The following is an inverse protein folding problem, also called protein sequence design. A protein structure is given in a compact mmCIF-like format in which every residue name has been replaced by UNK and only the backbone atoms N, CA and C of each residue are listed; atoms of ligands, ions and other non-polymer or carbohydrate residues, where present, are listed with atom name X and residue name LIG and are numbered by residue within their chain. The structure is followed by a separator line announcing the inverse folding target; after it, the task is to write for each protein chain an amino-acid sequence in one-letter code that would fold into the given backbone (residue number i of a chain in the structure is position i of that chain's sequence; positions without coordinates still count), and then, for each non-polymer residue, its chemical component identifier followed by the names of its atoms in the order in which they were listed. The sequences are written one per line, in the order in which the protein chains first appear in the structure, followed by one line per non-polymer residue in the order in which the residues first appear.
data_IF_139153425473
#
_entry.id   IF_139153425473
#
_cell.length_a   1.000
_cell.length_b   1.000
_cell.length_c   1.000
_cell.angle_alpha   90.00
_cell.angle_beta   90.00
_cell.angle_gamma   90.00
#
_symmetry.space_group_name_H-M   'P 1'
#
loop_
_entity.id
_entity.type
_entity.pdbx_description
1 polymer ?
#
# COMPACT_ATOMS: atom_id res chain seq x y z
N UNK A 1 8.16 -8.86 14.98
CA UNK A 1 9.38 -8.22 15.55
C UNK A 1 9.88 -7.71 14.25
N UNK A 2 10.26 -8.39 12.66
CA UNK A 2 10.42 -7.77 11.70
C UNK A 2 9.97 -6.30 11.44
N UNK A 3 8.42 -6.61 11.72
CA UNK A 3 7.26 -5.62 10.74
C UNK A 3 8.07 -4.10 11.81
N UNK A 4 8.21 -3.60 13.03
CA UNK A 4 7.99 -2.93 13.70
C UNK A 4 9.90 -1.72 13.38
N UNK A 5 10.95 -2.51 13.50
CA UNK A 5 12.15 -2.31 12.71
C UNK A 5 12.13 -1.55 11.31
N UNK A 6 11.18 -2.31 10.41
CA UNK A 6 11.11 -1.57 8.92
C UNK A 6 10.33 -0.22 9.40
N UNK A 7 9.27 -0.34 10.24
CA UNK A 7 8.34 1.03 10.51
C UNK A 7 8.99 1.96 11.33
N UNK A 8 9.73 1.96 12.48
CA UNK A 8 10.68 2.73 12.92
C UNK A 8 11.67 3.57 11.83
N UNK A 9 12.40 1.98 10.59
CA UNK A 9 13.44 2.68 9.49
C UNK A 9 12.44 3.82 8.76
N UNK A 10 11.39 3.79 8.35
CA UNK A 10 10.30 4.51 7.84
C UNK A 10 10.31 5.89 8.20
N UNK A 11 10.06 5.53 9.32
CA UNK A 11 10.10 7.57 9.96
C UNK A 11 11.35 8.09 9.73
N UNK A 12 12.54 7.07 10.02
CA UNK A 12 13.54 8.50 10.32
C UNK A 12 14.00 8.70 8.45
N UNK A 13 13.63 7.98 7.71
CA UNK A 13 13.94 8.22 5.90
C UNK A 13 12.31 9.16 5.92
N UNK A 14 11.10 9.08 5.91
CA UNK A 14 10.12 10.07 5.49
C UNK A 14 10.73 11.51 6.24
N UNK A 15 11.39 11.98 7.68
CA UNK A 15 11.25 12.75 7.61
C UNK A 15 13.05 13.75 7.30
N UNK A 16 13.72 12.62 6.99
CA UNK A 16 15.07 12.78 7.08
C UNK A 16 15.96 13.31 7.87
N UNK A 17 15.90 13.15 8.75
CA UNK A 17 16.61 14.03 10.47
C UNK A 17 16.30 12.72 11.53
N UNK A 18 17.30 12.43 12.31
CA UNK A 18 16.59 12.09 13.53
C UNK A 18 16.52 12.54 14.75
N UNK A 19 15.25 12.26 15.30
CA UNK A 19 15.28 13.22 16.69
C UNK A 19 16.39 13.30 17.42
N UNK A 20 16.46 14.89 17.62
CA UNK A 20 17.71 15.60 18.61
C UNK A 20 17.30 14.50 19.83
N UNK A 21 18.51 13.29 20.60
CA UNK A 21 18.43 12.93 21.72
C UNK A 21 18.61 13.89 22.30
N UNK A 22 18.14 13.82 23.94
CA UNK A 22 19.19 14.95 24.81
C UNK A 22 20.03 13.72 25.89
N UNK A 23 21.55 14.17 25.20
CA UNK A 23 22.18 13.38 26.04
C UNK A 23 22.97 13.31 27.44
N UNK A 24 22.41 14.80 27.62
CA UNK A 24 22.76 15.29 29.37
C UNK A 24 21.96 14.49 30.25
N UNK A 25 21.00 13.84 29.43
CA UNK A 25 19.59 13.51 30.63
C UNK A 25 20.26 12.23 31.33
N UNK A 26 21.27 11.57 30.31
CA UNK A 26 21.78 9.86 30.20
C UNK A 26 23.07 10.13 31.01
N UNK A 27 23.33 11.57 31.19
CA UNK A 27 25.38 11.20 31.42
C UNK A 27 25.89 10.65 30.86
N UNK A 28 25.86 10.67 29.40
CA UNK A 28 26.88 10.41 28.37
C UNK A 28 27.77 11.25 28.06
N UNK A 29 29.45 10.74 28.07
CA UNK A 29 30.37 11.73 28.15
C UNK A 29 30.29 11.89 26.96
N UNK A 30 31.15 13.26 26.67
CA UNK A 30 31.39 14.23 25.31
C UNK A 30 31.88 13.56 23.76
N UNK A 31 32.79 12.45 24.38
CA UNK A 31 33.63 11.75 23.11
C UNK A 31 32.85 10.94 22.78
N UNK A 32 31.87 9.94 23.83
CA UNK A 32 30.51 8.88 22.72
C UNK A 32 29.40 9.64 22.40
N UNK A 33 29.36 11.28 22.75
CA UNK A 33 28.59 11.58 22.59
C UNK A 33 28.67 12.28 20.55
N UNK A 34 29.95 12.52 20.69
CA UNK A 34 30.57 12.60 19.21
C UNK A 34 30.83 11.70 18.47
N UNK A 35 30.98 10.36 18.96
CA UNK A 35 30.99 9.26 17.96
C UNK A 35 29.60 8.91 17.92
N UNK A 36 28.73 9.36 18.54
CA UNK A 36 27.56 8.92 17.95
C UNK A 36 27.20 9.92 17.15
N UNK A 37 26.91 10.71 17.16
CA UNK A 37 26.80 11.74 16.01
C UNK A 37 27.84 11.69 14.82
N UNK A 38 28.98 11.25 14.82
CA UNK A 38 29.29 10.75 13.92
C UNK A 38 28.29 9.55 13.01
N UNK A 39 27.93 8.41 13.84
CA UNK A 39 27.63 7.05 13.13
C UNK A 39 26.01 7.84 13.05
N UNK A 40 25.63 9.03 13.36
CA UNK A 40 24.14 9.32 12.88
C UNK A 40 24.05 9.94 11.92
N UNK A 41 25.54 10.32 11.39
CA UNK A 41 25.36 11.64 10.31
C UNK A 41 26.13 10.27 8.79
N UNK A 42 26.66 9.26 9.27
CA UNK A 42 26.78 8.05 8.22
C UNK A 42 25.57 7.28 8.20
N UNK A 43 24.27 7.06 9.09
CA UNK A 43 23.16 6.80 8.82
C UNK A 43 21.74 7.35 8.19
N UNK A 44 22.11 8.65 8.29
CA UNK A 44 21.58 9.75 7.36
C UNK A 44 21.95 9.66 5.96
N UNK A 45 23.27 9.55 5.98
CA UNK A 45 23.62 9.37 4.67
C UNK A 45 23.56 7.89 3.78
N UNK A 46 23.45 7.08 4.30
CA UNK A 46 22.75 5.96 4.16
C UNK A 46 21.40 6.11 3.77
N UNK A 47 20.68 6.06 4.57
CA UNK A 47 19.25 6.40 4.49
C UNK A 47 18.96 7.39 2.90
N UNK A 48 19.77 8.31 2.72
CA UNK A 48 19.35 9.24 1.50
C UNK A 48 19.62 8.16 0.30
N UNK A 49 21.42 7.34 0.26
CA UNK A 49 21.42 6.31 -1.09
C UNK A 49 20.17 5.38 -0.85
N UNK A 50 19.62 4.83 0.15
CA UNK A 50 18.46 3.64 -0.16
C UNK A 50 17.51 4.48 -0.95
N UNK A 51 16.55 5.88 -0.60
CA UNK A 51 15.83 6.73 -1.60
C UNK A 51 16.53 6.72 -2.71
N UNK A 52 17.69 7.15 -3.28
CA UNK A 52 18.17 7.23 -4.39
C UNK A 52 18.26 5.90 -5.39
N UNK A 53 18.43 4.39 -4.44
CA UNK A 53 18.39 2.94 -5.29
C UNK A 53 17.29 2.71 -5.28
N UNK A 54 16.05 3.13 -4.55
CA UNK A 54 14.77 2.67 -4.85
C UNK A 54 13.87 3.94 -5.84
N UNK A 55 14.15 4.91 -6.21
CA UNK A 55 14.35 6.10 -7.28
C UNK A 55 14.50 4.76 -8.51
N UNK A 56 15.66 4.68 -8.75
CA UNK A 56 16.16 3.83 -10.08
C UNK A 56 15.86 2.54 -9.94
N UNK A 57 15.24 1.92 -9.49
CA UNK A 57 14.75 0.48 -8.76
C UNK A 57 13.54 0.77 -9.76
N UNK A 58 12.91 1.70 -9.47
CA UNK A 58 11.11 1.63 -10.06
C UNK A 58 11.22 2.48 -11.26
N UNK A 59 12.06 3.08 -11.92
CA UNK A 59 12.62 3.96 -12.62
C UNK A 59 12.43 2.41 -13.84
N UNK A 60 13.98 1.86 -13.59
CA UNK A 60 14.15 0.53 -14.75
C UNK A 60 13.04 -0.32 -14.86
N UNK A 61 12.22 -0.52 -13.43
CA UNK A 61 10.80 -1.65 -14.03
C UNK A 61 10.26 -1.03 -14.81
N UNK A 62 9.66 0.03 -14.52
CA UNK A 62 8.35 1.09 -15.61
C UNK A 62 9.20 0.83 -17.04
N UNK A 63 10.69 1.12 -16.96
CA UNK A 63 11.08 1.04 -18.55
C UNK A 63 11.17 -0.72 -19.09
N UNK A 64 11.72 -1.32 -18.13
CA UNK A 64 11.42 -2.90 -18.79
C UNK A 64 9.58 -3.07 -19.13
N UNK A 65 8.93 -2.49 -17.90
CA UNK A 65 7.65 -2.83 -18.47
C UNK A 65 7.21 -2.50 -19.91
N UNK A 66 7.60 -0.99 -19.93
CA UNK A 66 7.34 -0.40 -21.29
C UNK A 66 7.83 -1.39 -22.01
N UNK A 67 9.32 -1.81 -22.26
CA UNK A 67 9.65 -2.41 -23.30
C UNK A 67 8.75 -3.63 -23.68
N UNK A 68 8.62 -4.30 -22.79
CA UNK A 68 8.09 -5.97 -22.79
C UNK A 68 6.86 -6.15 -22.61
N UNK A 69 5.70 -4.50 -22.68
CA UNK A 69 4.13 -4.90 -22.24
C UNK A 69 3.81 -5.35 -23.86
N UNK A 70 4.48 -4.69 -24.89
CA UNK A 70 3.78 -5.55 -26.41
C UNK A 70 3.92 -6.86 -26.66
N UNK A 71 4.93 -7.54 -25.75
CA UNK A 71 5.06 -9.22 -25.82
C UNK A 71 4.37 -9.85 -24.85
N UNK A 72 3.93 -8.79 -24.23
CA UNK A 72 2.97 -9.86 -22.78
C UNK A 72 3.89 -10.58 -22.27
N UNK A 73 5.47 -10.37 -22.27
CA UNK A 73 6.41 -11.18 -21.57
C UNK A 73 6.97 -10.67 -20.23
N UNK A 74 6.61 -9.45 -20.01
CA UNK A 74 6.99 -8.88 -18.91
C UNK A 74 6.94 -9.62 -17.24
N UNK A 75 5.89 -9.99 -17.26
CA UNK A 75 5.79 -11.16 -16.10
C UNK A 75 6.96 -12.43 -15.85
N UNK A 76 7.38 -13.15 -17.44
CA UNK A 76 7.61 -14.15 -16.89
C UNK A 76 9.23 -13.43 -16.67
N UNK A 77 9.51 -12.53 -17.66
CA UNK A 77 11.29 -11.60 -16.90
C UNK A 77 10.87 -11.62 -15.55
N UNK A 78 10.26 -10.53 -15.10
CA UNK A 78 10.38 -10.37 -13.41
C UNK A 78 10.48 -11.48 -12.59
N UNK A 79 9.79 -12.48 -12.85
CA UNK A 79 9.63 -13.87 -12.23
C UNK A 79 11.09 -14.83 -12.39
N UNK A 80 11.74 -15.00 -13.74
CA UNK A 80 12.85 -15.09 -14.23
C UNK A 80 14.01 -14.34 -13.19
N UNK A 81 14.06 -12.98 -13.06
CA UNK A 81 14.66 -12.06 -12.06
C UNK A 81 14.71 -12.62 -11.02
N UNK A 82 13.60 -12.99 -10.31
CA UNK A 82 13.71 -13.57 -8.87
C UNK A 82 12.40 -12.47 -8.13
N UNK A 83 11.62 -11.60 -8.69
CA UNK A 83 10.88 -10.85 -8.52
C UNK A 83 9.42 -11.06 -8.45
N UNK A 84 8.81 -10.72 -6.73
CA UNK A 84 7.77 -11.05 -6.75
C UNK A 84 6.62 -10.27 -7.34
N UNK A 85 5.10 -10.73 -7.65
CA UNK A 85 4.34 -9.70 -8.49
C UNK A 85 3.82 -8.70 -7.66
N UNK A 86 4.20 -8.98 -6.35
CA UNK A 86 3.43 -7.77 -4.84
C UNK A 86 4.68 -7.02 -4.95
N UNK A 87 6.33 -6.99 -5.10
CA UNK A 87 7.11 -5.98 -5.29
C UNK A 87 7.01 -5.35 -6.35
N UNK A 88 6.61 -5.76 -7.82
CA UNK A 88 7.22 -5.19 -9.06
C UNK A 88 5.78 -4.58 -9.03
N UNK A 89 4.29 -4.62 -8.32
CA UNK A 89 3.34 -3.48 -8.15
C UNK A 89 3.50 -2.75 -7.33
N UNK A 90 4.27 -2.58 -6.06
CA UNK A 90 4.00 -1.76 -5.54
C UNK A 90 4.98 -0.63 -6.24
N UNK A 91 6.62 -0.97 -6.53
CA UNK A 91 7.19 -0.24 -7.50
C UNK A 91 6.87 0.25 -8.35
N UNK A 92 5.98 -0.09 -9.25
CA UNK A 92 5.75 0.69 -10.39
C UNK A 92 3.85 1.15 -10.07
N UNK A 93 3.62 1.04 -8.93
CA UNK A 93 2.75 1.81 -8.62
C UNK A 93 3.48 2.95 -7.26
N UNK A 94 4.62 3.26 -7.10
CA UNK A 94 5.20 4.65 -7.11
C UNK A 94 5.53 5.17 -7.94
N UNK A 95 6.18 4.57 -9.32
CA UNK A 95 6.60 5.55 -10.26
C UNK A 95 5.64 6.01 -10.96
N UNK A 96 4.54 5.19 -10.88
CA UNK A 96 2.95 6.18 -11.54
C UNK A 96 2.98 7.30 -10.48
N UNK A 97 2.59 7.21 -9.30
CA UNK A 97 2.45 8.66 -8.20
C UNK A 97 3.26 9.34 -8.55
N UNK A 98 4.60 9.27 -8.34
CA UNK A 98 6.02 10.11 -8.72
C UNK A 98 5.58 10.72 -10.05
N UNK A 99 5.32 9.68 -11.57
CA UNK A 99 4.80 10.84 -12.88
C UNK A 99 3.43 11.77 -12.71
N UNK A 100 2.71 11.11 -11.78
CA UNK A 100 1.78 12.09 -12.05
C UNK A 100 1.70 13.64 -10.06
N UNK A 101 2.19 13.21 -9.49
CA UNK A 101 3.28 14.09 -8.63
C UNK A 101 4.41 14.47 -8.36
N UNK A 102 5.57 14.68 -9.38
CA UNK A 102 6.71 15.01 -9.18
C UNK A 102 7.50 15.76 -8.04
N UNK A 103 6.66 16.86 -7.58
CA UNK A 103 7.30 17.72 -7.27
C UNK A 103 7.13 16.93 -5.47
N UNK A 104 6.61 16.12 -5.51
CA UNK A 104 6.53 15.88 -4.49
C UNK A 104 7.27 14.42 -4.15
N UNK A 105 8.37 13.89 -4.93
CA UNK A 105 9.54 12.70 -5.20
C UNK A 105 10.07 12.63 -3.51
N UNK A 106 10.61 13.22 -2.98
CA UNK A 106 11.12 12.77 -1.68
C UNK A 106 10.07 12.26 -1.10
N UNK A 107 8.89 12.84 -0.55
CA UNK A 107 7.79 12.46 0.09
C UNK A 107 7.07 11.08 -0.94
N UNK A 108 7.03 10.75 -1.76
CA UNK A 108 6.72 9.39 -2.27
C UNK A 108 7.84 8.17 -2.19
N UNK A 109 8.92 8.86 -2.28
CA UNK A 109 10.01 7.87 -1.98
C UNK A 109 10.53 7.26 -0.90
N UNK A 110 9.60 8.10 0.24
CA UNK A 110 10.10 8.06 1.93
C UNK A 110 8.53 7.14 1.98
N UNK A 111 7.73 7.02 1.87
CA UNK A 111 6.01 6.29 2.03
C UNK A 111 6.70 4.80 1.92
N UNK A 112 5.75 4.17 2.96
CA UNK A 112 5.86 2.97 3.00
C UNK A 112 5.10 2.03 1.92
N UNK A 113 5.31 0.87 1.31
CA UNK A 113 4.88 0.28 0.68
C UNK A 113 3.14 -0.54 0.80
N UNK A 114 2.77 -0.15 2.28
CA UNK A 114 1.15 0.22 2.33
C UNK A 114 0.43 1.10 2.10
N UNK A 115 1.07 2.47 2.60
CA UNK A 115 0.57 3.66 2.01
C UNK A 115 0.90 3.76 0.46
N UNK A 116 1.48 3.58 -0.20
CA UNK A 116 1.94 3.43 -1.47
C UNK A 116 0.52 2.57 -1.69
N UNK A 117 0.59 1.22 -1.67
CA UNK A 117 -1.05 0.56 -1.82
C UNK A 117 -2.09 1.35 -1.66
N UNK A 118 -2.14 1.84 -0.60
CA UNK A 118 -3.28 3.12 0.14
C UNK A 118 -3.54 4.11 -1.03
N UNK A 119 -2.60 4.86 -1.29
CA UNK A 119 -3.02 6.21 -2.45
C UNK A 119 -3.03 5.54 -3.55
N UNK A 120 -2.34 4.45 -4.03
CA UNK A 120 -2.61 4.06 -5.53
C UNK A 120 -4.04 3.30 -5.37
N UNK A 121 -4.73 3.07 -4.66
CA UNK A 121 -6.65 2.31 -4.79
C UNK A 121 -7.02 3.32 -5.25
N UNK A 122 -7.81 2.68 -6.98
CA UNK A 122 -8.88 3.08 -7.55
C UNK A 122 -9.68 4.00 -6.68
N UNK A 123 -10.28 4.08 -5.85
CA UNK A 123 -11.42 4.72 -5.21
C UNK A 123 -10.91 6.41 -4.00
N UNK A 124 -9.50 6.13 -4.42
CA UNK A 124 -8.84 7.55 -4.02
C UNK A 124 -8.94 8.33 -4.89
N UNK A 125 -9.20 9.34 -5.12
CA UNK A 125 -9.13 10.51 -6.03
C UNK A 125 -7.68 11.79 -6.22
N UNK A 126 -7.36 12.07 -7.42
CA UNK A 126 -6.35 12.48 -7.25
C UNK A 126 -6.02 13.92 -6.27
N UNK A 127 -7.45 14.93 -5.91
CA UNK A 127 -7.16 15.76 -4.70
C UNK A 127 -7.02 14.96 -3.54
N UNK A 128 -7.31 13.84 -2.74
CA UNK A 128 -7.12 13.35 -2.01
C UNK A 128 -5.68 12.67 -1.88
N UNK A 129 -5.31 12.45 -3.23
CA UNK A 129 -3.45 12.01 -2.99
C UNK A 129 -3.01 13.07 -2.51
N UNK A 130 -3.31 14.29 -3.34
CA UNK A 130 -2.81 15.92 -3.47
C UNK A 130 -2.43 15.94 -1.79
N UNK A 131 -3.85 15.84 -1.38
CA UNK A 131 -3.99 16.34 -0.02
C UNK A 131 -3.29 15.98 0.96
N UNK A 132 -2.61 14.34 0.99
CA UNK A 132 -2.03 13.31 1.45
C UNK A 132 -0.71 14.08 1.53
N UNK A 133 0.02 14.16 0.16
CA UNK A 133 1.61 14.60 0.35
C UNK A 133 1.83 15.89 0.44
N UNK A 134 1.01 16.81 0.72
CA UNK A 134 1.12 17.94 0.92
C UNK A 134 1.48 17.90 2.84
N UNK A 135 0.79 17.12 3.17
CA UNK A 135 0.90 17.23 4.66
C UNK A 135 2.41 16.50 5.07
N UNK A 136 2.76 16.24 6.73
CA UNK A 136 3.57 15.71 7.39
C UNK A 136 3.64 14.14 7.24
N UNK A 137 2.17 13.82 7.05
CA UNK A 137 1.91 12.46 7.48
C UNK A 137 3.11 11.19 6.38
N UNK A 138 2.94 10.83 7.41
CA UNK A 138 4.14 9.47 6.54
C UNK A 138 3.43 7.93 6.85
N UNK A 139 2.33 7.82 8.26
CA UNK A 139 2.16 6.97 8.74
C UNK A 139 0.95 6.44 8.05
N UNK A 140 1.13 5.08 7.98
CA UNK A 140 0.08 4.47 7.28
C UNK A 140 -1.67 5.06 7.96
N UNK A 141 -1.47 4.80 9.33
CA UNK A 141 -3.16 5.44 10.39
C UNK A 141 -2.98 6.57 10.06
N UNK A 142 -2.22 7.73 9.87
CA UNK A 142 -2.75 9.72 9.96
C UNK A 142 -3.09 9.17 8.10
N UNK A 143 -2.73 8.87 7.10
CA UNK A 143 -2.84 8.35 5.71
C UNK A 143 -4.26 8.01 5.51
N UNK A 144 -4.44 7.22 6.54
CA UNK A 144 -6.57 6.73 6.49
C UNK A 144 -7.20 7.53 7.02
N UNK A 145 -6.72 8.43 8.36
CA UNK A 145 -7.30 9.39 8.97
C UNK A 145 -7.83 10.38 7.94
N UNK A 146 -7.12 11.20 6.76
CA UNK A 146 -6.87 12.32 5.76
C UNK A 146 -7.83 11.51 4.90
N UNK A 147 -7.94 10.61 4.71
CA UNK A 147 -8.72 9.97 3.69
C UNK A 147 -10.12 9.45 4.46
N UNK A 148 -9.92 9.18 5.31
CA UNK A 148 -11.87 8.78 5.93
C UNK A 148 -12.44 9.27 5.46
N UNK A 149 -13.26 11.05 5.18
CA UNK A 149 -14.12 11.76 4.88
C UNK A 149 -14.21 11.17 3.26
N UNK A 150 -13.20 10.48 2.07
CA UNK A 150 -13.23 10.54 1.07
C UNK A 150 -13.71 9.08 1.00
N UNK A 151 -13.64 8.08 1.70
CA UNK A 151 -14.04 6.50 2.47
C UNK A 151 -15.83 6.83 2.65
N UNK A 152 -16.16 8.00 3.63
CA UNK A 152 -17.36 7.69 4.03
C UNK A 152 -18.12 8.60 2.72
N UNK A 153 -18.00 9.09 1.85
CA UNK A 153 -18.84 9.81 0.80
C UNK A 153 -19.13 8.28 -0.50
N UNK A 154 -17.87 7.78 -0.74
CA UNK A 154 -18.21 6.51 -1.08
C UNK A 154 -19.07 5.38 -0.62
N UNK A 155 -18.48 5.37 0.30
CA UNK A 155 -19.58 4.44 1.59
C UNK A 155 -21.23 4.65 1.81
N UNK A 156 -21.37 6.22 1.70
CA UNK A 156 -22.93 6.60 2.10
C UNK A 156 -23.37 6.38 1.17
N UNK A 157 -22.80 6.62 -0.86
CA UNK A 157 -23.88 5.93 -2.09
C UNK A 157 -23.66 4.73 -1.98
N UNK A 158 -23.02 3.35 -1.36
CA UNK A 158 -22.89 2.03 -1.07
C UNK A 158 -24.44 1.77 -0.22
N UNK A 159 -24.28 2.07 0.72
CA UNK A 159 -25.06 1.97 2.03
C UNK A 159 -26.30 2.33 2.56
N UNK A 160 -27.04 1.92 1.13
CA UNK A 160 -28.54 1.64 1.53
C UNK A 160 -29.03 -0.04 2.54
N UNK A 161 -27.95 -0.64 2.91
CA UNK A 161 -27.59 -1.39 3.16
C UNK A 161 -26.74 -1.91 4.97
N UNK A 162 -27.38 -1.20 5.83
CA UNK A 162 -27.55 -0.91 6.47
C UNK A 162 -26.79 -2.65 7.25
N UNK A 163 -27.15 -3.92 7.06
CA UNK A 163 -27.35 -5.40 7.53
C UNK A 163 -26.25 -5.92 6.41
N UNK A 164 -25.91 -5.91 5.42
CA UNK A 164 -26.22 -6.53 4.30
C UNK A 164 -24.88 -6.43 3.31
N UNK A 165 -23.39 -7.51 3.17
CA UNK A 165 -22.66 -6.44 2.40
C UNK A 165 -22.90 -7.18 1.33
N UNK A 166 -23.73 -6.67 0.21
CA UNK A 166 -23.73 -7.68 -1.34
C UNK A 166 -22.74 -8.22 -1.99
N UNK A 167 -21.43 -7.22 -2.14
CA UNK A 167 -20.44 -7.21 -2.45
C UNK A 167 -20.14 -8.88 -2.63
N UNK A 168 -20.39 -10.11 -1.77
CA UNK A 168 -20.68 -11.26 -1.72
C UNK A 168 -21.35 -11.70 -2.59
N UNK A 169 -22.28 -10.98 -3.09
CA UNK A 169 -23.25 -11.67 -3.92
C UNK A 169 -22.55 -11.46 -5.70
N UNK A 170 -22.13 -10.09 -6.00
CA UNK A 170 -21.25 -9.91 -7.01
C UNK A 170 -19.69 -10.66 -7.14
N UNK A 171 -19.50 -10.97 -6.58
CA UNK A 171 -18.66 -12.06 -6.37
C UNK A 171 -19.14 -13.63 -6.55
N UNK A 172 -20.19 -14.34 -6.28
CA UNK A 172 -20.76 -14.91 -6.42
C UNK A 172 -21.32 -14.95 -8.09
N UNK A 173 -21.37 -14.56 -8.69
CA UNK A 173 -22.39 -14.06 -9.97
C UNK A 173 -20.78 -14.13 -10.70
N UNK A 174 -19.75 -13.68 -10.37
CA UNK A 174 -18.55 -13.86 -11.26
C UNK A 174 -17.68 -14.75 -11.55
N UNK A 175 -18.00 -15.62 -10.18
CA UNK A 175 -17.41 -17.30 -10.07
C UNK A 175 -18.49 -18.19 -10.94
N UNK A 176 -20.01 -18.05 -10.45
CA UNK A 176 -20.94 -19.16 -11.51
C UNK A 176 -20.42 -18.97 -13.12
N UNK A 177 -20.52 -17.81 -13.70
CA UNK A 177 -19.75 -17.40 -14.94
C UNK A 177 -18.89 -18.34 -15.16
N UNK A 178 -18.01 -18.89 -14.62
CA UNK A 178 -16.34 -19.58 -14.99
C UNK A 178 -16.94 -20.87 -14.49
N UNK A 179 -18.11 -21.01 -13.96
CA UNK A 179 -18.05 -22.61 -13.46
C UNK A 179 -18.30 -23.23 -15.17
N UNK A 180 -17.72 -24.91 -14.69
CA UNK A 180 -17.98 -25.78 -15.74
C UNK A 180 -19.49 -26.25 -15.42
N UNK A 181 -19.98 -26.88 -16.18
CA UNK A 181 -21.65 -27.36 -16.07
C UNK A 181 -22.05 -28.10 -15.31
N UNK A 182 -21.10 -29.63 -14.58
CA UNK A 182 -21.19 -30.11 -13.75
C UNK A 182 -20.81 -29.61 -12.04
N UNK A 183 -19.94 -28.71 -12.16
CA UNK A 183 -19.87 -27.56 -11.21
C UNK A 183 -20.93 -26.81 -10.59
N UNK A 184 -21.52 -26.44 -11.82
CA UNK A 184 -22.67 -25.42 -11.77
C UNK A 184 -24.10 -26.34 -10.93
N UNK A 185 -24.07 -27.57 -11.09
CA UNK A 185 -25.67 -27.93 -10.48
C UNK A 185 -25.09 -28.48 -8.97
N UNK A 186 -24.06 -28.68 -8.77
CA UNK A 186 -23.12 -28.90 -7.10
C UNK A 186 -23.94 -27.44 -6.44
N UNK A 187 -22.88 -26.20 -7.17
CA UNK A 187 -23.30 -25.28 -6.68
C UNK A 187 -24.32 -24.36 -6.59
N UNK A 188 -25.05 -25.09 -7.77
CA UNK A 188 -26.78 -24.81 -7.38
C UNK A 188 -27.51 -25.44 -6.01
N UNK A 189 -26.73 -26.57 -5.85
CA UNK A 189 -27.47 -27.60 -4.66
C UNK A 189 -27.25 -26.53 -3.73
N UNK A 190 -25.72 -26.23 -3.14
CA UNK A 190 -25.39 -25.66 -2.49
C UNK A 190 -25.91 -24.41 -1.86
N UNK A 191 -26.25 -23.62 -3.20
CA UNK A 191 -27.40 -22.25 -3.12
C UNK A 191 -28.85 -22.43 -2.50
N UNK A 192 -29.09 -23.10 -3.09
CA UNK A 192 -30.61 -23.64 -2.62
C UNK A 192 -30.76 -23.97 -1.21
N UNK A 193 -29.43 -25.05 -0.87
CA UNK A 193 -29.01 -24.86 0.85
C UNK A 193 -28.98 -23.60 1.70
N UNK A 194 -28.61 -22.94 1.00
CA UNK A 194 -28.16 -21.38 1.72
C UNK A 194 -28.93 -20.37 1.77
N UNK A 195 -30.03 -20.44 0.70
CA UNK A 195 -31.50 -19.85 0.65
C UNK A 195 -32.21 -20.05 1.52
N UNK A 196 -32.74 -21.95 1.83
CA UNK A 196 -33.48 -22.26 2.62
C UNK A 196 -32.90 -21.62 4.49
N UNK A 197 -31.71 -21.81 4.17
CA UNK A 197 -31.51 -21.23 5.98
C UNK A 197 -31.60 -19.45 6.04
N UNK A 198 -31.45 -18.96 4.93
CA UNK A 198 -31.44 -17.47 5.43
C UNK A 198 -33.20 -17.11 5.35
N UNK A 199 -33.96 -18.00 4.59
CA UNK A 199 -35.79 -17.66 4.93
C UNK A 199 -36.26 -18.04 6.38
N UNK A 200 -35.47 -19.28 6.63
CA UNK A 200 -36.11 -19.61 7.81
C UNK A 200 -35.32 -18.78 9.09
N UNK A 201 -33.85 -18.53 9.09
CA UNK A 201 -33.46 -17.03 9.85
C UNK A 201 -34.44 -15.54 9.83
N UNK A 202 -35.14 -15.51 8.22
CA UNK A 202 -36.39 -14.80 8.43
C UNK A 202 -37.31 -14.54 8.75
N UNK A 203 -38.14 -15.83 9.26
CA UNK A 203 -39.31 -16.46 9.85
C UNK A 203 -39.04 -16.27 11.44
N UNK A 204 -37.88 -16.25 12.05
CA UNK A 204 -37.66 -15.89 13.50
C UNK A 204 -37.60 -14.58 13.79
N UNK A 205 -37.12 -13.48 13.09
CA UNK A 205 -37.18 -12.34 13.19
C UNK A 205 -38.25 -11.59 13.44
#
# INVERSE_FOLDING_TARGET
MMNDVMKQFENVISTNQLRKFDFKSYEISDIDKEKVEEQEAKLLNSFRKYKNNLFEICSSLAEVEKILKASGSFMAWYESAGLTKDMVSVFLKRWNLYNYFPDYKDKIFSLSDQAIKILSHNSIGFDDVKAVLITEASKVKEIKQLLAPAREEFEVQSNEQKYFNFNKIKKMEKRVKNLKAEEREEYKKELTEYVKKLQQLMEEL
#
